data_IF_786778194637
#
_entry.id   IF_786778194637
#
_cell.length_a   1.000
_cell.length_b   1.000
_cell.length_c   1.000
_cell.angle_alpha   90.00
_cell.angle_beta   90.00
_cell.angle_gamma   90.00
#
_symmetry.space_group_name_H-M   'P 1'
#
loop_
_entity.id
_entity.type
_entity.pdbx_description
1 polymer ?
#
# COMPACT_ATOMS: atom_id res chain seq x y z
N UNK A 1 -27.90 3.17 14.23
CA UNK A 1 -26.43 2.64 14.00
C UNK A 1 -25.86 3.14 14.85
N UNK A 2 -25.05 3.02 15.91
CA UNK A 2 -23.70 3.79 16.23
C UNK A 2 -22.68 3.95 15.28
N UNK A 3 -22.11 4.59 15.26
CA UNK A 3 -20.72 5.08 14.04
C UNK A 3 -19.74 5.19 14.69
N UNK A 4 -18.36 3.88 15.09
CA UNK A 4 -17.65 4.95 16.29
C UNK A 4 -16.81 6.40 15.55
N UNK A 5 -16.69 7.24 16.38
CA UNK A 5 -15.64 8.21 15.95
C UNK A 5 -14.61 7.64 15.31
N UNK A 6 -14.01 8.45 14.05
CA UNK A 6 -12.63 8.42 12.70
C UNK A 6 -11.24 8.61 14.07
N UNK A 7 -10.76 7.56 13.67
CA UNK A 7 -9.28 8.01 14.47
C UNK A 7 -8.64 9.19 13.87
N UNK A 8 -7.52 9.49 15.05
CA UNK A 8 -6.44 10.40 14.12
C UNK A 8 -5.96 9.71 12.82
N UNK A 9 -5.13 11.20 12.31
CA UNK A 9 -4.67 9.92 11.02
C UNK A 9 -2.71 9.56 11.59
N UNK A 10 -2.71 8.18 11.25
CA UNK A 10 -1.15 8.12 11.20
C UNK A 10 -0.34 8.83 10.57
N UNK A 11 0.73 9.27 11.71
CA UNK A 11 1.78 10.27 11.07
C UNK A 11 3.36 9.56 11.20
N UNK A 12 3.11 8.66 10.91
CA UNK A 12 4.29 7.25 10.62
C UNK A 12 5.11 6.98 12.00
N UNK A 13 4.95 7.50 13.18
CA UNK A 13 5.38 7.07 14.60
C UNK A 13 4.81 5.81 14.81
N UNK A 14 5.69 4.78 15.08
CA UNK A 14 6.30 3.31 15.41
C UNK A 14 5.43 3.12 16.17
N UNK A 15 5.75 4.17 17.63
CA UNK A 15 5.15 4.06 18.80
C UNK A 15 3.49 3.90 18.92
N UNK A 16 2.73 4.67 17.81
CA UNK A 16 1.91 5.49 17.61
C UNK A 16 1.07 4.08 16.72
N UNK A 17 1.87 3.42 16.23
CA UNK A 17 1.25 2.51 15.47
C UNK A 17 0.22 1.26 16.02
N UNK A 18 0.90 1.00 16.91
CA UNK A 18 0.22 -0.05 18.00
C UNK A 18 -0.82 0.10 18.61
N UNK A 19 -1.03 1.41 18.90
CA UNK A 19 -2.63 2.28 19.28
C UNK A 19 -3.58 2.54 18.27
N UNK A 20 -2.76 2.99 16.40
CA UNK A 20 -3.40 3.15 15.50
C UNK A 20 -3.95 2.43 14.64
N UNK A 21 -3.30 0.93 14.65
CA UNK A 21 -4.19 -0.29 13.43
C UNK A 21 -5.01 -0.69 14.43
N UNK A 22 -4.99 -1.28 15.67
CA UNK A 22 -6.61 -1.55 16.40
C UNK A 22 -7.87 -0.80 16.34
N UNK A 23 -7.18 0.73 16.29
CA UNK A 23 -8.77 1.95 16.02
C UNK A 23 -9.12 1.23 14.56
N UNK A 24 -8.51 1.76 13.48
CA UNK A 24 -9.01 1.10 12.08
C UNK A 24 -9.39 0.25 11.95
N UNK A 25 -8.88 -0.75 12.64
CA UNK A 25 -9.85 -2.02 12.42
C UNK A 25 -10.55 -1.98 13.54
N UNK A 26 -10.98 -1.69 14.21
CA UNK A 26 -12.09 -1.64 15.40
C UNK A 26 -13.18 -1.00 14.09
N UNK A 27 -12.84 0.30 13.47
CA UNK A 27 -13.66 1.17 12.86
C UNK A 27 -14.15 0.50 11.62
N UNK A 28 -13.21 -0.43 10.47
CA UNK A 28 -13.45 -1.13 9.60
C UNK A 28 -14.47 -2.41 9.88
N UNK A 29 -14.46 -3.25 11.27
CA UNK A 29 -15.39 -4.08 11.42
C UNK A 29 -16.75 -3.54 11.70
N UNK A 30 -16.73 -2.64 12.95
CA UNK A 30 -18.20 -1.91 12.95
C UNK A 30 -19.42 -0.90 11.98
N UNK A 31 -18.17 -0.46 11.04
CA UNK A 31 -18.73 0.33 9.88
C UNK A 31 -18.59 -0.08 8.87
N UNK A 32 -18.14 -1.69 8.72
CA UNK A 32 -18.08 -2.37 6.90
C UNK A 32 -19.33 -1.88 6.34
N UNK A 33 -20.32 -2.31 6.68
CA UNK A 33 -21.70 -1.91 5.68
C UNK A 33 -21.19 -0.28 5.16
N UNK A 34 -21.45 0.65 6.25
CA UNK A 34 -21.21 2.02 6.18
C UNK A 34 -20.24 2.95 5.38
N UNK A 35 -19.15 1.97 5.57
CA UNK A 35 -17.57 2.58 4.52
C UNK A 35 -17.76 1.95 3.22
N UNK A 36 -18.32 0.60 3.24
CA UNK A 36 -18.97 -0.19 1.55
C UNK A 36 -18.04 -1.13 1.33
N UNK A 37 -17.82 -1.61 0.02
CA UNK A 37 -16.57 -2.89 -0.39
C UNK A 37 -15.32 -2.33 -0.05
N UNK A 38 -14.76 -3.31 -0.12
CA UNK A 38 -13.18 -3.97 0.42
C UNK A 38 -12.35 -2.72 -0.30
N UNK A 39 -12.91 -2.23 -1.59
CA UNK A 39 -12.28 -0.93 -1.79
C UNK A 39 -12.44 0.31 -1.41
N UNK A 40 -13.37 0.56 -1.03
CA UNK A 40 -13.87 1.47 0.05
C UNK A 40 -13.07 1.76 0.87
N UNK A 41 -13.30 0.19 1.79
CA UNK A 41 -12.74 0.16 2.93
C UNK A 41 -10.62 0.36 3.02
N UNK A 42 -10.55 0.40 2.05
CA UNK A 42 -8.81 0.17 1.40
C UNK A 42 -8.57 1.91 1.26
N UNK A 43 -9.80 2.05 0.42
CA UNK A 43 -9.56 3.80 0.75
C UNK A 43 -9.27 4.34 2.16
N UNK A 44 -10.76 3.90 2.56
CA UNK A 44 -10.33 4.64 4.18
C UNK A 44 -9.80 4.51 4.92
N UNK A 45 -9.16 3.38 4.84
CA UNK A 45 -7.65 3.02 5.41
C UNK A 45 -6.21 4.25 5.32
N UNK A 46 -6.46 4.41 3.84
CA UNK A 46 -5.44 4.96 2.87
C UNK A 46 -5.81 6.65 3.36
N UNK A 47 -6.84 7.20 3.32
CA UNK A 47 -7.21 8.62 3.71
C UNK A 47 -6.55 8.59 5.05
N UNK A 48 -6.84 7.92 6.06
CA UNK A 48 -6.48 8.07 7.10
C UNK A 48 -4.81 8.25 7.59
N UNK A 49 -4.00 7.86 6.96
CA UNK A 49 -2.36 8.13 6.95
C UNK A 49 -2.28 9.63 6.62
N UNK A 50 -1.25 10.20 6.82
CA UNK A 50 -0.71 11.60 6.85
C UNK A 50 -0.09 11.57 5.52
N UNK A 51 -0.36 12.91 4.72
CA UNK A 51 0.24 12.68 3.50
C UNK A 51 1.68 12.17 3.13
N UNK A 52 2.61 12.74 4.46
CA UNK A 52 3.58 12.00 4.50
C UNK A 52 4.12 10.41 4.19
N UNK A 53 3.37 9.91 4.92
CA UNK A 53 3.38 8.70 5.37
C UNK A 53 2.76 8.21 4.12
N UNK A 54 1.33 8.93 3.43
CA UNK A 54 1.14 8.34 1.64
C UNK A 54 2.04 8.29 1.05
N UNK A 55 2.53 9.43 0.98
CA UNK A 55 4.03 9.89 0.15
C UNK A 55 5.00 8.51 0.19
N UNK A 56 5.54 8.04 1.20
CA UNK A 56 6.58 6.52 1.73
C UNK A 56 5.71 5.96 1.24
N UNK A 57 4.39 5.23 1.44
CA UNK A 57 3.58 4.18 1.18
C UNK A 57 3.45 4.17 -0.35
N UNK A 58 3.36 4.94 -1.30
CA UNK A 58 3.48 5.23 -2.28
C UNK A 58 4.44 4.97 -3.35
N UNK A 59 5.60 5.46 -2.51
CA UNK A 59 7.19 5.05 -2.97
C UNK A 59 8.01 3.73 -2.56
N UNK A 60 7.44 3.20 -1.69
CA UNK A 60 7.97 1.90 -1.33
C UNK A 60 8.16 0.86 -1.95
N UNK A 61 7.36 0.36 -3.43
CA UNK A 61 7.39 -0.04 -4.48
C UNK A 61 7.74 0.67 -5.57
N UNK A 62 7.35 1.89 -5.62
CA UNK A 62 7.91 2.76 -6.60
C UNK A 62 9.67 3.26 -6.60
N UNK A 63 10.02 2.97 -5.23
CA UNK A 63 11.68 2.99 -5.12
C UNK A 63 12.22 1.49 -5.68
N UNK A 64 12.07 0.67 -5.81
CA UNK A 64 12.53 -0.61 -6.77
C UNK A 64 12.71 -0.43 -8.11
N UNK A 65 14.08 -0.13 -8.51
CA UNK A 65 14.37 0.27 -9.99
C UNK A 65 14.83 -0.76 -10.71
N UNK A 66 14.97 -1.66 -11.49
CA UNK A 66 15.65 -2.36 -12.51
C UNK A 66 16.69 -2.38 -12.51
N UNK A 67 17.13 -1.02 -12.44
CA UNK A 67 18.50 -0.29 -12.94
C UNK A 67 19.33 -1.49 -13.68
N UNK A 68 20.61 -2.33 -13.48
CA UNK A 68 21.48 -2.80 -13.79
C UNK A 68 20.77 -4.32 -13.90
N UNK A 69 19.95 -4.76 -12.72
CA UNK A 69 19.98 -5.78 -12.71
C UNK A 69 19.22 -6.69 -13.94
N UNK A 70 19.54 -8.08 -14.25
CA UNK A 70 18.75 -9.07 -14.69
C UNK A 70 17.45 -8.68 -14.49
N UNK A 71 16.97 -8.88 -15.57
CA UNK A 71 15.02 -8.90 -15.42
C UNK A 71 15.29 -10.05 -14.42
N UNK A 72 15.61 -11.83 -14.84
CA UNK A 72 15.08 -12.28 -13.52
C UNK A 72 15.66 -12.21 -12.26
N UNK A 73 16.52 -11.51 -11.77
CA UNK A 73 17.25 -11.25 -10.35
C UNK A 73 16.11 -9.84 -9.68
N UNK A 74 15.79 -9.00 -10.69
CA UNK A 74 14.75 -7.85 -10.30
C UNK A 74 13.32 -8.46 -10.52
N UNK A 75 12.93 -9.16 -10.63
CA UNK A 75 11.53 -9.77 -10.46
C UNK A 75 11.58 -10.75 -9.66
N UNK A 76 12.73 -11.54 -9.10
CA UNK A 76 12.67 -12.09 -7.41
C UNK A 76 12.92 -10.93 -6.30
N UNK A 77 13.61 -10.13 -6.42
CA UNK A 77 13.52 -8.93 -5.54
C UNK A 77 12.56 -8.29 -5.66
N UNK A 78 11.38 -8.06 -6.62
CA UNK A 78 9.88 -7.51 -6.65
C UNK A 78 8.89 -7.56 -5.91
N UNK A 79 8.87 -9.49 -6.26
CA UNK A 79 8.11 -10.59 -5.49
C UNK A 79 8.57 -10.37 -4.14
N UNK A 80 9.74 -10.30 -3.74
CA UNK A 80 10.43 -10.40 -1.70
C UNK A 80 9.83 -8.82 -1.38
N UNK A 81 9.90 -8.16 -2.03
CA UNK A 81 9.23 -6.70 -1.61
C UNK A 81 7.96 -6.79 -1.71
N UNK A 82 7.22 -6.80 -2.36
CA UNK A 82 6.11 -7.40 -2.37
C UNK A 82 5.10 -8.01 -0.72
N UNK A 83 6.09 -9.36 -1.14
CA UNK A 83 5.24 -10.36 0.02
C UNK A 83 5.96 -9.87 1.82
N UNK A 84 7.23 -8.89 1.56
CA UNK A 84 7.86 -8.66 2.71
C UNK A 84 6.92 -6.88 3.08
N UNK A 85 6.33 -6.03 2.46
CA UNK A 85 5.65 -5.05 2.49
C UNK A 85 3.91 -5.41 2.81
N UNK A 86 3.38 -6.93 2.97
CA UNK A 86 2.10 -7.65 2.97
C UNK A 86 1.06 -6.76 1.67
N UNK A 87 1.94 -6.99 0.60
CA UNK A 87 1.18 -5.97 -0.82
C UNK A 87 0.49 -7.09 -1.09
N UNK A 88 0.03 -8.18 -0.57
CA UNK A 88 -0.91 -9.31 -1.22
C UNK A 88 -2.38 -8.69 -1.29
N UNK A 89 -2.93 -7.92 -0.55
CA UNK A 89 -4.17 -7.36 -0.09
C UNK A 89 -4.34 -6.72 -1.63
N UNK A 90 -3.17 -5.73 -2.26
CA UNK A 90 -3.33 -4.72 -3.41
C UNK A 90 -3.79 -5.44 -4.62
N UNK A 91 -5.03 -4.67 -5.17
CA UNK A 91 -5.14 -4.92 -6.71
C UNK A 91 -3.92 -5.07 -7.11
N UNK A 92 -4.26 -6.48 -8.34
CA UNK A 92 -3.35 -6.67 -9.49
C UNK A 92 -3.17 -5.48 -10.05
N UNK A 93 -3.60 -4.46 -10.60
CA UNK A 93 -3.69 -3.33 -11.57
C UNK A 93 -2.37 -2.48 -11.06
N UNK A 94 -2.69 -2.39 -9.81
CA UNK A 94 -1.39 -1.56 -9.04
C UNK A 94 -0.16 -2.38 -8.71
N UNK A 95 -0.08 -3.65 -8.90
CA UNK A 95 1.18 -4.33 -8.87
C UNK A 95 1.79 -4.02 -10.45
N UNK A 96 0.99 -5.01 -11.26
CA UNK A 96 1.68 -4.40 -12.81
C UNK A 96 2.04 -2.90 -13.18
N UNK A 97 0.99 -1.83 -12.44
CA UNK A 97 1.39 -0.70 -13.15
C UNK A 97 3.19 -0.63 -12.56
N UNK A 98 2.96 -0.72 -10.86
CA UNK A 98 4.03 -0.50 -10.32
C UNK A 98 5.69 -1.56 -11.59
N UNK A 99 5.34 -2.41 -11.17
CA UNK A 99 6.27 -3.24 -11.89
C UNK A 99 6.96 -3.04 -13.51
N UNK A 100 5.82 -2.13 -13.98
CA UNK A 100 5.91 -1.62 -15.53
C UNK A 100 6.82 -0.80 -15.52
N UNK A 101 6.12 0.43 -14.03
CA UNK A 101 7.18 1.77 -14.01
C UNK A 101 8.41 1.45 -13.57
N UNK A 102 9.03 0.74 -12.62
CA UNK A 102 10.17 0.37 -12.29
C UNK A 102 11.14 -0.47 -13.23
N UNK A 103 10.51 -0.89 -14.43
CA UNK A 103 11.49 -1.65 -15.24
C UNK A 103 12.23 -0.53 -15.85
N UNK A 104 13.48 -1.44 -16.64
CA UNK A 104 14.37 -0.10 -17.40
C UNK A 104 13.81 -0.17 -18.48
N UNK A 105 14.17 1.54 -19.48
CA UNK A 105 13.67 1.87 -20.63
C UNK A 105 14.18 1.04 -21.43
N UNK A 106 14.49 0.23 -21.24
CA UNK A 106 14.86 -0.43 -22.76
C UNK A 106 13.95 -2.20 -23.14
N UNK A 107 13.46 -2.63 -21.94
CA UNK A 107 12.39 -3.37 -21.67
C UNK A 107 11.21 -2.82 -21.44
N UNK A 108 11.10 -1.37 -20.72
CA UNK A 108 9.90 -0.82 -20.81
C UNK A 108 9.25 -0.57 -22.72
N UNK A 109 10.17 -0.21 -23.24
CA UNK A 109 9.46 -0.17 -24.64
C UNK A 109 9.19 -0.95 -25.55
N UNK A 110 9.72 -2.28 -25.20
CA UNK A 110 9.05 -3.34 -25.95
C UNK A 110 7.88 -3.86 -25.45
N UNK A 111 7.22 -4.02 -24.07
CA UNK A 111 5.71 -3.64 -23.55
C UNK A 111 4.76 -3.06 -23.88
#
# INVERSE_FOLDING_TARGET
KSKLPDPEKFAGSTYRFDTWLPLIKAKLSINRSAIGDSTAQFYYAYLNLESSVQLMAKDKPYALRQGNDSLPAYIAKFERTLYEANSQSWLDINKISSFRNSLNSAIRSRL
#
